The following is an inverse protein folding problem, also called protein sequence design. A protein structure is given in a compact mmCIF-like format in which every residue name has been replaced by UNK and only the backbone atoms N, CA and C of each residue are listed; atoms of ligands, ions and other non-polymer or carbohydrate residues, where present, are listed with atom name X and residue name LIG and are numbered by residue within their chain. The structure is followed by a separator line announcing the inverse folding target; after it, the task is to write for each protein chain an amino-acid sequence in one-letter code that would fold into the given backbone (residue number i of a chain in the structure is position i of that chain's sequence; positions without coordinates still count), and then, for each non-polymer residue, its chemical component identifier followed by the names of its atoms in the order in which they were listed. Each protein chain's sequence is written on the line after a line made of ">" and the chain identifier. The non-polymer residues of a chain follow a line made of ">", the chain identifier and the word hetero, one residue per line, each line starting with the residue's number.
data_IF_756334086212
#
_entry.id   IF_756334086212
#
_cell.length_a   1.000
_cell.length_b   1.000
_cell.length_c   1.000
_cell.angle_alpha   90.00
_cell.angle_beta   90.00
_cell.angle_gamma   90.00
#
_symmetry.space_group_name_H-M   'P 1'
#
loop_
_entity.id
_entity.type
_entity.pdbx_description
1 polymer ?
#
# COMPACT_ATOMS: atom_id res chain seq x y z
N UNK A 1 -13.02 4.99 0.50
CA UNK A 1 -12.01 5.00 -0.44
C UNK A 1 -11.28 6.21 0.32
N UNK A 2 -9.88 6.14 0.26
CA UNK A 2 -9.02 7.37 1.23
C UNK A 2 -7.40 7.03 -0.11
N UNK A 3 -6.42 7.62 0.44
CA UNK A 3 -5.01 7.16 0.06
C UNK A 3 -4.86 6.69 1.21
N UNK A 4 -3.53 6.31 0.43
CA UNK A 4 -2.62 4.79 1.06
C UNK A 4 -1.51 5.02 1.18
N UNK A 5 -0.97 5.07 2.00
CA UNK A 5 0.43 5.07 2.24
C UNK A 5 1.42 3.16 2.82
N UNK A 6 2.82 2.84 2.76
CA UNK A 6 2.69 1.82 3.23
C UNK A 6 4.24 2.14 3.61
N UNK A 7 4.78 1.18 4.56
CA UNK A 7 6.08 1.14 4.89
C UNK A 7 6.72 0.17 5.29
N UNK A 8 8.03 -0.60 5.18
CA UNK A 8 8.44 -1.68 6.01
C UNK A 8 9.11 -0.98 7.31
N UNK A 9 9.45 -2.47 8.51
CA UNK A 9 9.48 -2.07 9.70
C UNK A 9 10.32 -3.36 9.48
N UNK A 10 12.03 -3.17 10.08
CA UNK A 10 12.74 -4.20 9.94
C UNK A 10 12.93 -4.43 12.27
N UNK A 11 13.53 -5.81 12.37
CA UNK A 11 14.01 -6.32 13.50
C UNK A 11 15.10 -6.70 13.74
N UNK A 12 15.84 -6.37 14.43
CA UNK A 12 17.22 -6.98 14.98
C UNK A 12 17.46 -7.75 16.28
N UNK A 13 17.16 -8.86 16.39
CA UNK A 13 16.80 -9.69 17.61
C UNK A 13 17.68 -10.53 18.41
N UNK A 14 18.07 -10.20 19.45
CA UNK A 14 18.98 -11.03 20.15
C UNK A 14 18.49 -11.76 20.98
N UNK A 15 17.05 -11.32 22.01
CA UNK A 15 16.02 -11.79 22.62
C UNK A 15 15.13 -10.94 23.43
N UNK A 16 13.76 -11.46 23.74
CA UNK A 16 12.94 -10.75 24.29
C UNK A 16 12.77 -9.31 25.18
N UNK A 17 13.98 -9.16 25.84
CA UNK A 17 14.19 -8.02 26.40
C UNK A 17 15.37 -7.36 26.03
N UNK A 18 16.15 -7.84 24.55
CA UNK A 18 17.01 -7.37 23.81
C UNK A 18 17.06 -7.44 22.18
N UNK A 19 16.20 -6.61 21.81
CA UNK A 19 15.57 -6.00 20.37
C UNK A 19 15.58 -4.50 19.79
N UNK A 20 16.14 -4.64 18.58
CA UNK A 20 15.46 -3.52 18.12
C UNK A 20 14.80 -2.98 16.80
N UNK A 21 13.99 -2.59 16.63
CA UNK A 21 13.08 -1.90 15.42
C UNK A 21 13.22 -1.16 14.66
N UNK A 22 13.60 -1.40 13.63
CA UNK A 22 13.91 -0.40 12.52
C UNK A 22 12.79 0.01 11.67
N UNK A 23 13.24 1.40 11.50
CA UNK A 23 11.66 2.09 10.72
C UNK A 23 12.28 2.67 9.24
N UNK A 24 11.51 1.99 7.86
CA UNK A 24 11.91 2.19 6.64
C UNK A 24 13.34 1.63 6.38
N UNK A 25 13.45 0.35 6.81
CA UNK A 25 14.32 0.15 6.26
C UNK A 25 14.99 -0.38 4.75
N UNK A 26 16.64 -0.21 4.80
CA UNK A 26 17.07 -0.25 3.24
C UNK A 26 17.53 -1.52 3.67
N UNK A 27 17.60 -2.26 2.30
CA UNK A 27 18.12 -3.33 1.25
C UNK A 27 19.07 -4.05 2.59
N UNK A 28 19.96 -3.42 3.04
CA UNK A 28 21.11 -3.75 3.81
C UNK A 28 20.44 -4.44 4.99
N UNK A 29 19.67 -3.16 5.52
CA UNK A 29 18.55 -3.80 7.19
C UNK A 29 17.99 -5.02 6.85
N UNK A 30 17.37 -5.43 5.69
CA UNK A 30 16.32 -6.34 5.33
C UNK A 30 17.46 -7.63 5.39
N UNK A 31 18.33 -7.57 4.47
CA UNK A 31 19.06 -8.78 4.17
C UNK A 31 19.90 -8.88 5.33
N UNK A 32 20.55 -8.30 6.44
CA UNK A 32 21.39 -8.96 7.53
C UNK A 32 19.98 -8.84 9.04
N UNK A 33 18.57 -8.21 8.79
CA UNK A 33 18.19 -8.50 9.78
C UNK A 33 17.38 -9.45 10.25
N UNK A 34 16.19 -9.93 10.90
CA UNK A 34 15.70 -11.17 11.48
C UNK A 34 13.99 -10.88 11.05
N UNK A 35 13.89 -9.90 10.78
CA UNK A 35 12.18 -9.38 10.20
C UNK A 35 12.06 -8.30 8.96
N UNK A 36 11.20 -8.88 8.20
CA UNK A 36 10.58 -7.80 7.38
C UNK A 36 9.21 -7.57 7.53
N UNK A 37 8.81 -6.79 8.35
CA UNK A 37 7.73 -6.54 8.26
C UNK A 37 7.03 -5.07 7.23
N UNK A 38 6.17 -5.38 6.35
CA UNK A 38 5.41 -4.58 5.26
C UNK A 38 3.70 -4.26 5.75
N UNK A 39 3.55 -2.88 6.21
CA UNK A 39 1.97 -2.85 6.03
C UNK A 39 1.51 -1.64 5.22
N UNK A 40 0.80 -2.22 4.52
CA UNK A 40 0.16 -0.77 3.82
C UNK A 40 -1.50 -0.20 4.40
N UNK A 41 -1.64 0.57 4.63
CA UNK A 41 -3.40 1.41 4.68
C UNK A 41 -3.23 2.97 4.74
N UNK A 42 -4.87 3.28 4.91
CA UNK A 42 -4.95 4.85 5.40
C UNK A 42 -5.48 5.39 6.38
N UNK A 43 -5.80 6.29 7.09
CA UNK A 43 -5.27 7.11 8.34
C UNK A 43 -6.63 5.88 8.86
N UNK A 44 -7.64 5.30 8.67
CA UNK A 44 -8.74 4.61 9.38
C UNK A 44 -8.46 3.08 9.61
N UNK A 45 -7.29 2.68 8.75
CA UNK A 45 -6.91 1.48 8.90
C UNK A 45 -5.71 1.12 7.96
N UNK A 46 -5.36 -0.52 8.17
CA UNK A 46 -4.74 -1.13 7.54
C UNK A 46 -5.39 -1.95 6.48
N UNK A 47 -4.85 -2.16 5.12
CA UNK A 47 -5.44 -2.28 3.89
C UNK A 47 -4.42 -3.78 3.63
N UNK A 48 -2.80 -3.75 3.73
CA UNK A 48 -2.34 -5.21 3.41
C UNK A 48 -1.19 -5.01 4.73
N UNK A 49 -0.90 -6.39 4.75
CA UNK A 49 0.38 -6.98 5.87
C UNK A 49 0.78 -8.35 4.80
N UNK A 50 2.24 -7.92 4.98
CA UNK A 50 3.11 -8.55 4.46
C UNK A 50 4.52 -9.13 6.09
N UNK A 51 4.29 -10.02 5.74
CA UNK A 51 5.72 -10.55 6.61
C UNK A 51 6.80 -11.44 6.73
N UNK A 52 7.54 -11.32 5.92
CA UNK A 52 9.08 -12.43 6.21
C UNK A 52 9.92 -12.21 7.44
N UNK A 53 9.97 -13.63 8.01
CA UNK A 53 10.84 -14.07 9.32
C UNK A 53 11.93 -14.73 9.38
N UNK A 54 12.66 -14.53 9.74
CA UNK A 54 14.57 -15.01 9.57
C UNK A 54 14.72 -15.92 10.67
N UNK A 55 13.68 -15.81 11.80
CA UNK A 55 13.68 -16.01 13.28
C UNK A 55 12.52 -17.19 13.56
N UNK A 56 12.76 -17.90 14.39
CA UNK A 56 11.49 -18.90 14.53
C UNK A 56 9.76 -18.73 14.98
N UNK A 57 10.13 -17.49 15.37
CA UNK A 57 8.62 -16.85 15.52
C UNK A 57 9.19 -15.32 16.53
N UNK A 58 7.68 -14.84 16.87
CA UNK A 58 7.97 -13.17 17.40
C UNK A 58 6.88 -13.17 18.78
N UNK A 59 7.35 -12.93 19.60
CA UNK A 59 6.81 -12.38 20.99
C UNK A 59 5.45 -11.18 20.42
N UNK A 60 4.35 -11.78 21.03
CA UNK A 60 2.94 -11.02 20.87
C UNK A 60 3.57 -9.29 20.94
N UNK A 61 4.33 -8.95 21.98
CA UNK A 61 4.86 -7.55 22.54
C UNK A 61 5.33 -7.24 21.44
N UNK A 62 6.39 -7.27 20.52
CA UNK A 62 7.41 -7.03 19.53
C UNK A 62 5.78 -7.32 18.40
N UNK A 63 5.18 -7.87 17.83
CA UNK A 63 4.24 -7.33 16.99
C UNK A 63 3.41 -6.64 17.29
N UNK A 64 2.75 -6.09 18.59
CA UNK A 64 1.70 -4.63 18.87
C UNK A 64 2.53 -3.34 18.62
N UNK A 65 3.92 -3.54 19.14
CA UNK A 65 4.89 -2.09 19.06
C UNK A 65 5.27 -1.79 17.48
N UNK A 66 5.76 -3.33 16.51
CA UNK A 66 5.81 -2.91 15.28
C UNK A 66 4.78 -2.83 14.12
N UNK A 67 3.60 -3.02 14.69
CA UNK A 67 2.15 -2.63 14.21
C UNK A 67 2.14 -0.92 14.61
N UNK A 68 2.14 -0.31 16.26
CA UNK A 68 2.26 0.85 16.73
C UNK A 68 3.05 1.79 16.03
N UNK A 69 4.51 1.28 15.73
CA UNK A 69 5.78 2.08 14.91
C UNK A 69 5.02 2.23 14.19
N UNK A 70 4.79 1.31 12.79
CA UNK A 70 4.37 1.16 11.34
C UNK A 70 3.02 2.31 11.10
N UNK A 71 2.30 2.41 12.13
CA UNK A 71 1.30 3.01 12.35
C UNK A 71 1.51 4.43 11.66
N UNK A 72 2.29 4.98 12.95
CA UNK A 72 2.82 6.46 13.39
C UNK A 72 4.21 6.65 12.01
N UNK A 73 4.57 5.76 11.21
CA UNK A 73 5.49 6.17 9.97
C UNK A 73 4.45 6.30 9.15
N UNK A 74 3.28 5.49 8.50
CA UNK A 74 2.93 5.26 7.98
C UNK A 74 2.19 6.78 7.24
N UNK A 75 1.11 6.96 8.76
CA UNK A 75 0.37 8.40 9.04
C UNK A 75 1.66 9.50 8.84
N UNK A 76 3.01 9.18 9.48
CA UNK A 76 3.87 10.52 8.43
C UNK A 76 4.10 10.69 6.90
N UNK A 77 3.88 9.43 6.34
CA UNK A 77 4.01 9.62 4.77
C UNK A 77 2.77 10.10 4.29
N UNK A 78 1.70 9.72 4.46
CA UNK A 78 0.63 9.92 4.28
C UNK A 78 0.46 11.48 4.17
N UNK A 79 0.47 11.97 5.64
CA UNK A 79 0.41 13.20 5.80
C UNK A 79 1.42 14.39 4.32
N UNK A 80 2.75 13.76 4.47
CA UNK A 80 3.13 14.68 3.35
C UNK A 80 3.21 14.04 1.90
N UNK A 81 2.22 13.23 1.90
CA UNK A 81 1.97 12.94 0.19
C UNK A 81 0.62 13.96 0.09
N UNK A 82 -0.09 13.89 1.36
CA UNK A 82 -1.40 14.88 0.96
C UNK A 82 -1.04 16.52 1.08
N UNK A 83 0.38 16.58 1.17
CA UNK A 83 0.66 18.48 0.98
C UNK A 83 1.16 18.85 -0.44
N UNK A 84 0.82 17.24 -0.97
CA UNK A 84 1.35 17.61 -2.58
C UNK A 84 0.10 17.15 -3.51
N UNK A 85 -0.77 16.23 -2.87
CA UNK A 85 -2.36 16.12 -3.66
C UNK A 85 -2.93 15.24 -2.50
N UNK A 86 -3.98 16.37 -2.36
CA UNK A 86 -4.90 16.23 -0.87
C UNK A 86 -6.09 14.86 -1.69
N UNK A 87 -6.28 15.36 -2.81
CA UNK A 87 -7.65 14.26 -3.47
C UNK A 87 -7.75 14.12 -4.85
N UNK A 88 -8.05 13.16 -5.64
CA UNK A 88 -7.91 13.10 -7.07
C UNK A 88 -8.24 14.13 -7.80
N UNK A 89 -7.86 14.11 -8.85
CA UNK A 89 -8.42 15.43 -10.25
C UNK A 89 -9.48 15.06 -10.22
N UNK A 90 -10.02 16.10 -10.84
CA UNK A 90 -11.35 16.09 -10.78
C UNK A 90 -11.99 16.08 -12.34
N UNK A 91 -10.61 15.64 -12.99
CA UNK A 91 -10.69 15.42 -14.36
C UNK A 91 -9.31 14.20 -14.63
N UNK A 92 -9.98 13.57 -15.69
CA UNK A 92 -8.75 12.74 -16.46
C UNK A 92 -7.64 13.22 -17.08
N UNK A 93 -6.55 12.88 -16.93
CA UNK A 93 -5.84 13.15 -18.10
C UNK A 93 -6.26 13.33 -19.66
N UNK A 94 -6.10 14.48 -20.10
CA UNK A 94 -6.06 15.00 -21.94
C UNK A 94 -5.20 13.63 -22.55
N UNK A 95 -4.49 12.85 -22.19
CA UNK A 95 -3.45 11.63 -22.78
C UNK A 95 -4.47 10.05 -22.42
N UNK A 96 -5.29 10.37 -21.14
CA UNK A 96 -5.94 9.28 -21.10
C UNK A 96 -6.76 8.62 -21.84
N UNK A 97 -7.58 6.99 -21.79
CA UNK A 97 -8.39 6.79 -23.30
C UNK A 97 -9.94 7.43 -23.01
N UNK A 98 -10.35 7.75 -23.71
CA UNK A 98 -11.56 8.63 -23.74
C UNK A 98 -12.95 7.48 -24.08
N UNK A 99 -13.80 6.94 -23.16
CA UNK A 99 -15.38 6.58 -23.69
C UNK A 99 -15.89 7.86 -24.56
N UNK A 100 -16.20 7.60 -26.24
CA UNK A 100 -17.02 8.33 -26.75
C UNK A 100 -18.44 8.22 -26.44
N UNK A 101 -19.88 7.84 -25.97
CA UNK A 101 -20.94 7.69 -26.25
C UNK A 101 -21.45 8.33 -27.41
N UNK A 102 -21.73 7.56 -28.61
CA UNK A 102 -22.55 8.53 -29.38
C UNK A 102 -24.24 7.10 -29.84
N UNK A 103 -25.53 7.78 -30.14
CA UNK A 103 -26.55 7.04 -29.99
C UNK A 103 -26.77 6.88 -31.62
N UNK A 104 -27.14 5.39 -31.80
CA UNK A 104 -27.56 4.97 -33.04
C UNK A 104 -29.06 4.67 -33.32
N UNK A 105 -29.33 4.64 -34.35
CA UNK A 105 -30.25 3.73 -34.84
C UNK A 105 -30.63 2.68 -34.07
N UNK A 106 -31.55 1.92 -33.40
CA UNK A 106 -31.70 0.18 -32.89
C UNK A 106 -31.55 -0.87 -33.75
N UNK A 107 -32.29 0.06 -34.68
CA UNK A 107 -32.26 -0.95 -35.79
C UNK A 107 -31.25 -1.24 -36.75
N UNK A 108 -30.22 -0.51 -36.96
CA UNK A 108 -28.70 -0.42 -37.44
C UNK A 108 -27.96 -1.46 -36.13
N UNK A 109 -28.18 -1.36 -35.38
CA UNK A 109 -27.05 -2.51 -34.57
C UNK A 109 -26.42 -3.59 -35.30
N UNK A 110 -26.91 -4.37 -35.90
CA UNK A 110 -26.61 -5.48 -36.73
C UNK A 110 -25.70 -5.28 -37.33
N UNK A 111 -25.73 -3.82 -37.83
CA UNK A 111 -24.72 -3.52 -39.32
C UNK A 111 -23.23 -3.22 -38.41
N UNK A 112 -23.24 -2.81 -36.78
CA UNK A 112 -22.40 -2.39 -36.01
C UNK A 112 -21.86 -2.97 -35.39
N UNK A 113 -22.38 -4.16 -35.51
CA UNK A 113 -21.59 -5.31 -34.66
C UNK A 113 -21.42 -6.18 -35.49
N UNK A 114 -21.79 -6.33 -36.78
CA UNK A 114 -21.45 -7.24 -37.45
C UNK A 114 -22.04 -8.85 -37.74
N UNK A 115 -21.49 -9.81 -38.33
CA UNK A 115 -21.73 -11.30 -38.41
C UNK A 115 -20.76 -11.73 -37.00
N UNK A 116 -20.55 -12.21 -36.20
CA UNK A 116 -19.88 -12.53 -35.03
C UNK A 116 -19.31 -12.33 -33.98
N UNK A 117 -19.79 -11.06 -33.82
CA UNK A 117 -19.37 -9.93 -32.94
C UNK A 117 -18.00 -9.22 -33.15
#
# INVERSE_FOLDING_TARGET
>A
KAPVAGIATGLVYESEDRYVLLTDIQGMEDATGDMDFKVAGTENGITAIQLDLKIPGLPHKIIAETLQRARESRLFILQKMLEVIPAPRPEVSPRAPRIFVMEINPDKIGEVIGPGG
#
